data_IF_755149966135
#
_entry.id   IF_755149966135
#
_cell.length_a   1.000
_cell.length_b   1.000
_cell.length_c   1.000
_cell.angle_alpha   90.00
_cell.angle_beta   90.00
_cell.angle_gamma   90.00
#
_symmetry.space_group_name_H-M   'P 1'
#
loop_
_entity.id
_entity.type
_entity.pdbx_description
1 polymer ?
#
# COMPACT_ATOMS: atom_id res chain seq x y z
N UNK A 1 21.35 -8.82 7.42
CA UNK A 1 21.71 -8.17 6.36
C UNK A 1 21.25 -7.23 5.37
N UNK A 2 21.41 -5.80 5.90
CA UNK A 2 20.16 -5.04 5.52
C UNK A 2 20.81 -4.69 3.38
N UNK A 3 19.72 -5.10 2.84
CA UNK A 3 19.85 -5.49 1.52
C UNK A 3 19.20 -3.65 0.99
N UNK A 4 20.10 -3.08 1.13
CA UNK A 4 19.23 -1.63 0.24
C UNK A 4 20.01 -1.95 -1.15
N UNK A 5 19.34 -2.48 -2.21
CA UNK A 5 19.48 -2.64 -3.04
C UNK A 5 19.65 -1.91 -4.45
N UNK A 6 18.95 -0.38 -4.24
CA UNK A 6 19.10 0.55 -5.10
C UNK A 6 19.43 2.09 -4.42
N UNK A 7 20.76 2.76 -4.69
CA UNK A 7 20.79 4.03 -3.74
C UNK A 7 19.64 5.20 -4.52
N UNK A 8 19.17 4.80 -5.92
CA UNK A 8 17.82 6.21 -6.54
C UNK A 8 17.06 5.88 -5.84
N UNK A 9 16.06 4.26 -5.41
CA UNK A 9 15.05 4.11 -4.45
C UNK A 9 15.25 4.95 -3.23
N UNK A 10 16.18 4.78 -2.82
CA UNK A 10 16.95 5.73 -1.27
C UNK A 10 16.76 6.85 -1.48
N UNK A 11 17.27 7.46 -2.17
CA UNK A 11 16.97 9.17 -2.69
C UNK A 11 15.71 9.68 -3.03
N UNK A 12 14.89 8.76 -3.21
CA UNK A 12 12.86 8.65 -3.17
C UNK A 12 12.26 8.43 -2.51
N UNK A 13 13.04 8.34 -0.92
CA UNK A 13 12.23 7.91 0.38
C UNK A 13 11.61 6.28 -0.04
N UNK A 14 12.45 5.52 -0.62
CA UNK A 14 11.94 4.33 -1.09
C UNK A 14 12.70 3.28 -0.72
N UNK A 15 12.66 1.87 -0.27
CA UNK A 15 13.51 0.48 -0.12
C UNK A 15 12.73 -0.79 -0.89
N UNK A 16 13.64 -1.43 -0.98
CA UNK A 16 12.97 -2.81 -1.22
C UNK A 16 13.44 -3.73 -0.09
N UNK A 17 12.55 -4.70 0.25
CA UNK A 17 12.81 -6.18 1.34
C UNK A 17 12.54 -7.01 0.63
N UNK A 18 13.26 -8.29 1.12
CA UNK A 18 12.84 -9.39 0.87
C UNK A 18 11.36 -10.08 1.45
N UNK A 19 10.32 -10.47 0.91
CA UNK A 19 8.79 -10.80 1.24
C UNK A 19 8.86 -12.25 1.07
N UNK A 20 8.83 -13.22 2.06
CA UNK A 20 8.67 -14.58 2.08
C UNK A 20 7.11 -14.53 0.91
N UNK A 21 7.40 -15.59 0.30
CA UNK A 21 6.77 -16.02 -1.15
C UNK A 21 5.36 -16.68 -0.51
N UNK A 22 5.92 -17.62 0.75
CA UNK A 22 4.50 -18.91 0.85
C UNK A 22 3.46 -18.04 1.87
N UNK A 23 3.89 -16.81 2.23
CA UNK A 23 2.90 -15.98 2.85
C UNK A 23 2.02 -14.94 1.93
N UNK A 24 3.21 -14.05 0.98
CA UNK A 24 1.72 -13.67 -0.39
C UNK A 24 1.39 -15.09 -0.86
N UNK A 25 1.85 -15.75 -1.14
CA UNK A 25 0.64 -17.04 -1.73
C UNK A 25 -0.77 -17.06 -1.06
N UNK A 26 -0.78 -17.22 0.00
CA UNK A 26 -1.80 -17.11 0.78
C UNK A 26 -3.16 -15.97 1.11
N UNK A 27 -2.37 -15.06 0.34
CA UNK A 27 -3.50 -13.98 -0.56
C UNK A 27 -4.25 -14.02 -2.01
N UNK A 28 -3.32 -15.28 -2.62
CA UNK A 28 -3.79 -15.40 -3.98
C UNK A 28 -5.66 -15.80 -4.03
N UNK A 29 -5.89 -16.50 -2.99
CA UNK A 29 -7.62 -16.73 -3.38
C UNK A 29 -8.31 -15.73 -3.40
N UNK A 30 -7.71 -14.50 -2.48
CA UNK A 30 -8.56 -13.01 -2.29
C UNK A 30 -8.57 -12.54 -3.27
N UNK A 31 -7.46 -12.65 -4.51
CA UNK A 31 -7.48 -11.89 -5.65
C UNK A 31 -8.85 -12.30 -6.81
N UNK A 32 -9.32 -13.35 -6.67
CA UNK A 32 -10.03 -14.61 -7.79
C UNK A 32 -11.48 -14.41 -7.32
N UNK A 33 -12.06 -14.09 -6.14
CA UNK A 33 -13.67 -14.22 -5.51
C UNK A 33 -13.34 -13.26 -4.93
N UNK A 34 -15.04 -13.46 -4.35
CA UNK A 34 -16.03 -13.43 -2.99
C UNK A 34 -15.71 -13.50 -1.93
N UNK A 35 -14.63 -13.53 -1.45
CA UNK A 35 -14.09 -14.23 -0.33
C UNK A 35 -15.07 -13.22 0.98
N UNK A 36 -15.92 -14.43 1.86
CA UNK A 36 -16.90 -13.68 2.98
C UNK A 36 -15.72 -12.61 3.75
N UNK A 37 -16.47 -11.68 4.29
CA UNK A 37 -16.20 -10.61 5.00
C UNK A 37 -14.73 -9.72 4.37
N UNK A 38 -14.85 -9.72 2.89
CA UNK A 38 -13.53 -8.57 2.45
C UNK A 38 -15.20 -8.09 1.44
N UNK A 39 -14.22 -6.91 1.08
CA UNK A 39 -15.15 -6.22 0.05
C UNK A 39 -14.23 -5.29 -1.22
N UNK A 40 -15.09 -5.49 -1.84
CA UNK A 40 -14.30 -4.68 -3.65
C UNK A 40 -14.96 -2.95 -3.07
N UNK A 41 -13.89 -2.03 -2.99
CA UNK A 41 -13.64 -0.71 -3.39
C UNK A 41 -13.55 -0.17 -4.34
N UNK A 42 -14.03 1.43 -5.02
CA UNK A 42 -13.23 1.62 -6.47
C UNK A 42 -12.91 2.98 -6.28
N UNK A 43 -11.78 3.39 -6.25
CA UNK A 43 -10.95 4.41 -6.10
C UNK A 43 -12.09 5.55 -7.04
N UNK A 44 -12.86 6.68 -6.61
CA UNK A 44 -13.58 7.74 -7.74
C UNK A 44 -12.10 8.40 -8.41
N UNK A 45 -10.90 8.58 -8.02
CA UNK A 45 -10.08 9.61 -9.26
C UNK A 45 -9.66 8.22 -9.71
N UNK A 46 -9.25 6.90 -9.84
CA UNK A 46 -9.10 6.16 -10.82
C UNK A 46 -9.62 4.51 -10.66
N UNK A 47 -10.59 4.27 -12.06
CA UNK A 47 -11.71 3.32 -12.07
C UNK A 47 -11.52 2.10 -12.70
N UNK A 48 -9.73 2.64 -12.56
CA UNK A 48 -9.39 0.81 -13.47
C UNK A 48 -8.62 0.40 -12.13
N UNK A 49 -8.92 0.58 -10.76
CA UNK A 49 -8.29 0.18 -9.64
C UNK A 49 -9.77 -0.41 -9.20
N UNK A 50 -9.57 -2.23 -8.60
CA UNK A 50 -10.27 -2.06 -7.77
C UNK A 50 -9.19 -2.56 -6.61
N UNK A 51 -9.88 -1.84 -5.33
CA UNK A 51 -9.31 -2.28 -4.07
C UNK A 51 -9.78 -3.37 -2.94
N UNK A 52 -9.67 -4.41 -2.52
CA UNK A 52 -10.40 -5.94 -1.80
C UNK A 52 -10.01 -5.61 -0.54
N UNK A 53 -10.62 -5.06 0.02
CA UNK A 53 -10.62 -5.00 1.69
C UNK A 53 -11.44 -6.08 2.60
N UNK A 54 -10.63 -5.79 3.85
CA UNK A 54 -11.10 -5.94 5.26
C UNK A 54 -12.30 -5.63 5.37
N UNK A 55 -13.60 -6.17 5.64
CA UNK A 55 -14.89 -5.08 6.31
C UNK A 55 -14.78 -5.80 7.56
N UNK A 56 -14.09 -6.67 8.43
CA UNK A 56 -14.32 -6.67 9.85
C UNK A 56 -13.33 -7.44 10.13
N UNK A 57 -12.45 -6.94 11.57
CA UNK A 57 -11.71 -7.28 13.00
C UNK A 57 -11.25 -8.34 12.18
N UNK A 58 -11.99 -9.39 12.05
CA UNK A 58 -10.97 -11.33 11.75
C UNK A 58 -11.04 -11.04 10.74
N UNK A 59 -10.88 -10.57 9.40
CA UNK A 59 -10.50 -10.47 7.91
C UNK A 59 -9.33 -9.57 8.09
N UNK A 60 -9.58 -8.64 8.93
CA UNK A 60 -8.20 -7.74 8.80
C UNK A 60 -6.93 -8.47 9.72
N UNK A 61 -6.95 -9.47 10.91
CA UNK A 61 -6.00 -9.63 10.91
C UNK A 61 -5.67 -11.12 10.36
N UNK A 62 -5.85 -11.44 9.38
CA UNK A 62 -5.68 -12.08 8.31
C UNK A 62 -4.06 -11.25 7.83
N UNK A 63 -4.20 -10.49 7.54
CA UNK A 63 -2.87 -9.31 7.35
C UNK A 63 -1.94 -8.70 7.95
N UNK A 64 -2.68 -8.75 9.26
CA UNK A 64 -1.79 -8.39 10.36
C UNK A 64 -1.15 -9.61 10.99
N UNK A 65 -1.37 -11.04 10.61
CA UNK A 65 -0.63 -11.86 10.70
C UNK A 65 0.21 -12.00 10.14
N UNK A 66 0.06 -11.81 8.66
CA UNK A 66 0.68 -11.97 7.48
C UNK A 66 2.13 -10.45 7.64
N UNK A 67 1.76 -9.42 7.88
CA UNK A 67 2.35 -8.53 8.60
C UNK A 67 3.44 -8.51 9.16
N UNK A 68 3.06 -9.65 10.28
CA UNK A 68 3.71 -9.90 11.43
C UNK A 68 4.72 -11.18 10.83
N UNK A 69 4.18 -11.71 10.27
CA UNK A 69 5.19 -13.35 9.56
C UNK A 69 6.41 -12.27 9.09
N UNK A 70 5.91 -11.43 8.14
CA UNK A 70 6.68 -10.99 7.11
C UNK A 70 8.01 -10.18 7.98
N UNK A 71 7.59 -9.69 9.40
CA UNK A 71 8.45 -8.44 9.82
C UNK A 71 8.54 -7.66 9.34
N UNK A 72 7.51 -7.24 8.38
CA UNK A 72 8.22 -5.76 7.55
C UNK A 72 8.18 -4.39 8.80
N UNK A 73 7.63 -4.37 9.92
CA UNK A 73 7.60 -3.53 10.91
C UNK A 73 9.03 -3.82 11.13
N UNK A 74 9.86 -4.08 11.10
CA UNK A 74 11.37 -4.56 11.65
C UNK A 74 12.38 -3.46 10.59
N UNK A 75 11.82 -3.40 9.66
CA UNK A 75 12.80 -2.40 8.46
C UNK A 75 12.57 -1.52 8.39
N UNK A 76 11.60 -0.69 8.63
CA UNK A 76 11.35 1.03 9.40
C UNK A 76 11.33 1.30 10.56
N UNK A 77 11.34 0.37 11.51
CA UNK A 77 10.84 0.51 13.25
C UNK A 77 11.91 1.77 13.85
N UNK A 78 13.38 1.79 13.06
CA UNK A 78 14.40 2.87 13.11
C UNK A 78 14.03 4.08 12.49
N UNK A 79 12.56 4.45 12.00
CA UNK A 79 12.53 5.61 11.29
C UNK A 79 11.81 6.16 11.75
N UNK A 80 10.65 5.54 12.34
CA UNK A 80 9.53 6.05 13.59
C UNK A 80 9.44 6.38 14.71
N UNK A 81 8.48 7.43 14.97
CA UNK A 81 8.66 7.35 16.41
C UNK A 81 7.25 6.41 17.47
N UNK A 82 7.88 5.64 18.34
CA UNK A 82 6.80 4.54 18.62
C UNK A 82 6.88 4.58 20.18
N UNK A 83 5.65 4.41 20.76
CA UNK A 83 5.82 3.95 22.34
C UNK A 83 5.95 2.47 22.39
N UNK A 84 5.81 1.28 21.35
CA UNK A 84 6.02 0.06 22.12
C UNK A 84 6.31 -1.08 20.30
N UNK A 85 5.26 -0.40 19.54
CA UNK A 85 5.35 -1.34 18.20
C UNK A 85 4.97 -0.31 16.65
N UNK A 86 5.40 -1.12 15.33
CA UNK A 86 5.12 -0.38 14.34
C UNK A 86 3.33 -1.53 14.33
N UNK A 87 2.71 -0.15 13.93
CA UNK A 87 0.76 -0.49 13.59
C UNK A 87 0.44 -1.16 12.30
N UNK A 88 0.18 -1.96 11.89
CA UNK A 88 -0.58 -2.15 10.44
C UNK A 88 -2.13 -1.50 10.80
N UNK A 89 -2.19 -0.45 10.23
CA UNK A 89 -3.87 0.32 9.79
C UNK A 89 -4.41 -0.70 9.21
N UNK A 90 -3.82 -0.51 8.15
CA UNK A 90 -5.08 -1.34 6.77
C UNK A 90 -4.04 -2.25 5.99
N UNK A 91 -4.84 -3.35 5.43
CA UNK A 91 -4.26 -4.28 4.41
C UNK A 91 -5.19 -4.50 3.49
N UNK A 92 -4.99 -4.31 2.55
CA UNK A 92 -5.90 -4.68 0.98
C UNK A 92 -4.74 -5.34 -0.12
N UNK A 93 -6.10 -5.70 -1.34
CA UNK A 93 -5.29 -5.94 -2.69
C UNK A 93 -5.52 -5.03 -3.36
N UNK A 94 -4.64 -4.65 -4.06
CA UNK A 94 -4.88 -3.74 -4.97
C UNK A 94 -5.10 -4.59 -6.50
N UNK A 95 -5.88 -4.23 -7.56
CA UNK A 95 -6.53 -5.42 -8.23
C UNK A 95 -6.56 -4.59 -9.36
N UNK A 96 -6.35 -5.20 -10.56
CA UNK A 96 -6.37 -4.19 -11.77
C UNK A 96 -5.93 -4.94 -13.44
N UNK A 97 -6.93 -4.99 -14.03
CA UNK A 97 -6.84 -5.56 -15.37
C UNK A 97 -5.74 -4.48 -16.93
N UNK A 98 -6.35 -3.55 -16.18
CA UNK A 98 -5.96 -2.14 -17.45
C UNK A 98 -5.65 -0.84 -16.52
N UNK A 99 -4.09 0.25 -17.15
CA UNK A 99 -4.07 1.06 -16.89
C UNK A 99 -4.01 1.46 -17.99
N UNK A 100 -4.72 3.05 -18.34
CA UNK A 100 -4.63 3.44 -19.62
C UNK A 100 -4.07 5.07 -19.37
N UNK A 101 -3.34 5.30 -18.40
CA UNK A 101 -2.55 6.19 -18.24
C UNK A 101 -2.08 6.44 -16.77
N UNK A 102 -0.67 6.94 -16.85
CA UNK A 102 -0.31 7.37 -15.12
C UNK A 102 -0.83 8.17 -14.53
N UNK A 103 -1.25 8.24 -13.90
CA UNK A 103 -2.03 8.92 -12.47
C UNK A 103 -1.02 9.15 -11.09
N UNK A 104 -0.07 9.81 -11.44
CA UNK A 104 1.03 10.48 -10.40
C UNK A 104 0.12 11.11 -8.79
N UNK A 105 0.55 9.73 -8.17
CA UNK A 105 -0.33 10.80 -6.55
C UNK A 105 0.83 10.26 -5.48
N UNK A 106 0.65 10.97 -4.41
CA UNK A 106 1.10 10.21 -2.73
C UNK A 106 0.33 9.15 -2.36
N UNK A 107 0.56 8.37 -1.72
CA UNK A 107 -0.19 7.55 -0.69
C UNK A 107 0.02 8.51 0.72
N UNK A 108 1.38 9.36 1.27
CA UNK A 108 1.46 10.11 2.58
C UNK A 108 2.07 11.34 1.88
N UNK A 109 1.11 12.35 3.13
CA UNK A 109 1.47 13.32 2.87
C UNK A 109 1.25 14.33 3.97
N UNK A 110 2.29 14.56 4.30
CA UNK A 110 2.43 15.63 6.12
C UNK A 110 2.31 14.84 7.36
N UNK A 111 2.45 13.30 7.12
CA UNK A 111 2.56 11.99 8.33
C UNK A 111 4.06 12.52 9.19
N UNK A 112 4.49 13.46 8.79
CA UNK A 112 5.97 13.59 9.34
C UNK A 112 6.66 12.37 8.93
N UNK A 113 6.61 11.49 8.10
CA UNK A 113 7.67 10.09 8.37
C UNK A 113 7.33 8.64 8.81
N UNK A 114 5.71 9.30 9.17
CA UNK A 114 5.78 8.51 10.59
C UNK A 114 4.14 6.92 10.14
N UNK A 115 4.17 7.21 8.89
CA UNK A 115 3.59 6.19 8.13
C UNK A 115 4.03 5.79 6.74
N UNK A 116 3.65 4.35 6.23
CA UNK A 116 4.30 3.86 4.99
C UNK A 116 3.31 2.59 4.44
N UNK A 117 3.88 2.76 3.24
CA UNK A 117 2.96 1.87 2.27
C UNK A 117 3.85 0.93 1.68
N UNK A 118 3.98 -0.72 1.30
CA UNK A 118 4.17 -1.16 0.98
C UNK A 118 3.76 -2.27 0.03
N UNK A 119 3.83 -2.50 -1.25
CA UNK A 119 3.69 -3.08 -2.14
C UNK A 119 4.67 -4.26 -2.84
N UNK A 120 4.05 -5.53 -2.73
CA UNK A 120 4.48 -6.93 -3.41
C UNK A 120 3.27 -7.66 -4.32
N UNK A 121 4.05 -8.10 -5.35
CA UNK A 121 2.94 -9.18 -6.08
C UNK A 121 2.75 -10.04 -5.78
N UNK A 122 1.80 -10.73 -6.03
CA UNK A 122 1.42 -11.95 -5.75
C UNK A 122 1.13 -12.94 -6.89
N UNK A 123 2.01 -12.57 -8.00
CA UNK A 123 2.47 -13.34 -8.86
C UNK A 123 3.96 -13.05 -9.34
N UNK A 124 4.58 -14.13 -10.30
CA UNK A 124 5.68 -13.73 -10.68
C UNK A 124 5.20 -12.74 -12.25
N UNK A 125 4.88 -12.71 -12.63
CA UNK A 125 3.85 -11.78 -14.23
C UNK A 125 2.99 -10.80 -13.34
N UNK A 126 3.52 -9.52 -13.64
CA UNK A 126 2.37 -8.30 -13.44
C UNK A 126 2.79 -7.77 -14.73
N UNK A 127 2.31 -8.69 -15.77
CA UNK A 127 1.88 -8.30 -17.45
C UNK A 127 2.32 -6.73 -17.83
N UNK A 128 3.20 -6.53 -17.18
CA UNK A 128 4.09 -4.83 -17.33
C UNK A 128 3.15 -3.84 -16.31
N UNK A 129 2.56 -4.25 -15.27
CA UNK A 129 1.96 -3.39 -14.33
C UNK A 129 3.23 -2.97 -13.42
N UNK A 130 3.82 -1.77 -13.87
CA UNK A 130 5.40 -1.70 -13.44
C UNK A 130 5.42 -0.53 -11.99
N UNK A 131 5.98 -0.13 -11.47
CA UNK A 131 5.84 1.14 -10.18
C UNK A 131 6.60 2.57 -11.30
N UNK A 132 5.83 3.52 -11.86
CA UNK A 132 6.41 4.13 -12.00
C UNK A 132 6.67 5.11 -11.19
N UNK A 133 8.28 5.38 -10.75
CA UNK A 133 8.13 7.31 -9.48
C UNK A 133 8.85 8.21 -9.97
N UNK A 134 8.68 9.50 -9.09
CA UNK A 134 9.64 10.24 -9.60
C UNK A 134 10.68 10.45 -8.77
N UNK A 135 11.99 10.62 -9.55
CA UNK A 135 12.94 11.12 -8.70
C UNK A 135 12.96 12.68 -8.08
N UNK A 136 14.38 12.82 -7.28
CA UNK A 136 13.96 14.12 -6.67
C UNK A 136 14.66 14.92 -7.65
N UNK A 137 14.96 14.78 -9.21
CA UNK A 137 14.94 16.15 -10.23
C UNK A 137 13.98 15.99 -11.33
N UNK A 138 12.89 15.16 -10.87
CA UNK A 138 11.60 15.31 -11.59
C UNK A 138 11.45 14.44 -12.49
N UNK A 139 12.66 13.82 -12.66
CA UNK A 139 12.73 12.60 -13.99
C UNK A 139 12.02 11.46 -13.22
N UNK A 140 11.03 10.53 -14.72
CA UNK A 140 10.40 9.42 -14.02
C UNK A 140 10.71 8.52 -14.46
N UNK A 141 11.06 7.35 -12.90
CA UNK A 141 11.86 5.94 -13.39
C UNK A 141 11.05 5.17 -13.27
N UNK A 142 10.92 3.62 -13.36
CA UNK A 142 10.48 2.18 -13.10
C UNK A 142 10.99 1.36 -12.62
N UNK A 143 10.42 0.61 -11.19
CA UNK A 143 10.75 -0.23 -10.48
C UNK A 143 9.46 -1.21 -11.29
N UNK A 144 10.42 -2.19 -11.53
CA UNK A 144 10.17 -3.51 -11.98
C UNK A 144 9.95 -4.84 -10.88
N UNK A 145 8.09 -4.80 -10.71
CA UNK A 145 7.91 -5.81 -9.18
C UNK A 145 8.63 -7.44 -9.40
N UNK A 146 8.89 -7.70 -8.41
CA UNK A 146 9.46 -9.11 -8.35
C UNK A 146 8.53 -9.88 -6.64
N UNK A 147 8.35 -10.91 -7.64
CA UNK A 147 7.68 -12.15 -6.37
C UNK A 147 8.67 -12.44 -5.68
N UNK A 148 8.44 -11.82 -4.27
CA UNK A 148 9.50 -12.39 -3.70
C UNK A 148 10.49 -11.02 -2.52
N UNK A 149 9.81 -10.01 -3.16
CA UNK A 149 10.28 -8.87 -2.78
C UNK A 149 9.31 -7.69 -2.69
N UNK A 150 9.39 -7.29 -1.94
CA UNK A 150 8.34 -5.72 -1.81
C UNK A 150 8.87 -4.22 -1.76
N UNK A 151 8.06 -3.35 -2.22
CA UNK A 151 8.29 -1.90 -1.71
C UNK A 151 8.09 -1.68 -0.86
N UNK A 152 8.65 -0.71 -0.45
CA UNK A 152 8.18 0.25 1.01
C UNK A 152 8.50 1.82 0.55
N UNK A 153 7.25 2.98 0.79
CA UNK A 153 7.63 4.16 0.84
C UNK A 153 6.86 4.68 2.06
N UNK A 154 7.05 6.19 2.07
CA UNK A 154 6.79 6.89 3.21
C UNK A 154 6.16 8.09 2.16
N UNK A 155 5.91 9.21 3.01
CA UNK A 155 5.66 10.58 2.65
C UNK A 155 6.61 11.21 1.58
N UNK A 156 6.00 12.02 0.27
CA UNK A 156 6.20 12.55 -0.73
C UNK A 156 6.88 11.50 -1.80
N UNK A 157 6.51 9.99 -1.75
CA UNK A 157 6.53 9.49 -2.75
C UNK A 157 5.72 9.14 -4.11
N UNK A 158 6.07 10.15 -4.98
CA UNK A 158 5.17 10.39 -6.04
C UNK A 158 5.22 9.12 -7.23
N UNK A 159 4.13 8.40 -6.88
CA UNK A 159 4.14 6.91 -8.07
C UNK A 159 2.73 6.97 -8.46
N UNK A 160 3.30 5.90 -9.88
CA UNK A 160 1.47 5.76 -10.73
C UNK A 160 2.05 4.30 -10.98
N UNK A 161 1.01 3.60 -11.46
CA UNK A 161 1.47 2.64 -12.36
C UNK A 161 1.72 2.89 -13.65
N UNK A 162 2.88 2.06 -14.28
CA UNK A 162 2.74 2.17 -16.01
C UNK A 162 1.41 1.78 -16.53
N UNK A 163 1.11 2.15 -17.77
CA UNK A 163 0.24 1.81 -18.65
C UNK A 163 0.36 0.39 -19.01
N UNK A 164 -0.37 -0.67 -18.86
CA UNK A 164 -0.44 -2.02 -19.33
C UNK A 164 -1.72 -2.52 -19.74
N UNK A 165 -2.13 -3.64 -19.63
CA UNK A 165 -3.27 -4.50 -19.91
C UNK A 165 -2.76 -5.74 -20.05
N UNK A 166 -3.86 -6.46 -19.54
CA UNK A 166 -3.62 -7.85 -19.14
C UNK A 166 -5.22 -8.71 -19.07
N UNK A 167 -4.89 -9.31 -19.67
CA UNK A 167 -6.33 -10.30 -19.95
C UNK A 167 -6.72 -11.10 -18.10
N UNK A 168 -5.50 -11.19 -17.58
CA UNK A 168 -6.19 -11.67 -16.23
C UNK A 168 -5.83 -10.51 -15.28
N UNK A 169 -6.75 -10.42 -14.10
CA UNK A 169 -6.32 -9.34 -13.27
C UNK A 169 -4.69 -9.86 -12.46
N UNK A 170 -3.90 -8.23 -12.50
CA UNK A 170 -2.81 -8.65 -11.45
C UNK A 170 -3.18 -7.51 -10.11
N UNK A 171 -2.74 -8.66 -9.28
CA UNK A 171 -2.59 -7.95 -7.83
C UNK A 171 -1.20 -7.62 -6.99
N UNK A 172 -1.50 -6.95 -6.45
CA UNK A 172 -0.38 -6.44 -5.31
C UNK A 172 -1.14 -6.67 -4.26
N UNK A 173 -0.16 -7.37 -3.04
CA UNK A 173 -0.61 -7.13 -1.41
C UNK A 173 -0.12 -5.43 -1.60
N UNK A 174 -1.02 -5.00 -0.62
CA UNK A 174 -0.38 -3.56 -0.13
C UNK A 174 -0.91 -3.58 1.41
N UNK A 175 0.11 -2.90 2.28
CA UNK A 175 -0.17 -2.61 3.51
C UNK A 175 0.37 -1.40 3.97
N UNK A 176 -0.56 -0.80 4.61
CA UNK A 176 -0.56 0.75 5.30
C UNK A 176 0.08 0.66 6.76
N UNK A 177 1.18 1.26 6.94
CA UNK A 177 0.94 1.04 8.71
C UNK A 177 2.16 2.29 8.99
N UNK A 178 2.47 2.28 10.52
CA UNK A 178 3.37 3.56 10.94
C UNK A 178 3.61 3.00 12.55
N UNK A 179 3.50 4.42 13.21
CA UNK A 179 4.02 4.60 14.57
C UNK A 179 2.43 3.95 15.18
N UNK A 180 2.78 3.70 16.56
CA UNK A 180 1.66 3.26 17.47
C UNK A 180 1.35 4.46 18.13
N UNK A 181 1.21 5.76 18.28
CA UNK A 181 1.11 7.02 18.93
C UNK A 181 0.26 8.19 17.98
N UNK A 182 -1.32 8.18 18.74
CA UNK A 182 -2.29 8.58 18.95
C UNK A 182 -1.97 10.10 18.03
N UNK A 183 -1.34 10.70 18.69
CA UNK A 183 -0.75 12.15 18.05
C UNK A 183 -0.74 11.94 16.64
N UNK A 184 -0.02 11.44 15.91
CA UNK A 184 -0.31 11.33 14.61
C UNK A 184 -1.45 10.89 14.04
N UNK A 185 -2.10 10.33 14.55
CA UNK A 185 -3.21 9.69 13.98
C UNK A 185 -4.67 10.69 12.99
N UNK A 186 -4.65 11.79 13.07
CA UNK A 186 -5.63 12.92 12.81
C UNK A 186 -4.60 13.10 10.97
N UNK A 187 -3.76 13.09 10.93
CA UNK A 187 -2.90 13.21 9.50
C UNK A 187 -3.00 11.93 8.69
N UNK A 188 -2.71 10.56 9.06
CA UNK A 188 -2.72 9.19 9.10
C UNK A 188 -4.13 8.83 8.31
N UNK A 189 -4.96 9.54 9.35
CA UNK A 189 -6.24 8.62 8.92
C UNK A 189 -7.22 9.73 7.89
N UNK A 190 -6.83 10.64 7.59
CA UNK A 190 -7.30 11.97 6.55
C UNK A 190 -6.43 11.38 4.93
N UNK A 191 -5.52 10.50 5.38
CA UNK A 191 -5.11 9.93 3.89
C UNK A 191 -5.89 8.26 3.77
N UNK A 192 -5.94 7.36 4.66
CA UNK A 192 -6.18 6.13 4.25
C UNK A 192 -7.69 6.07 5.10
N UNK A 193 -8.30 6.95 5.54
CA UNK A 193 -9.73 6.55 6.06
C UNK A 193 -10.88 6.67 4.86
N UNK A 194 -10.88 6.87 3.54
CA UNK A 194 -11.26 5.68 2.45
C UNK A 194 -10.85 5.19 1.71
N UNK A 195 -9.82 4.11 2.06
CA UNK A 195 -9.20 3.15 1.09
C UNK A 195 -9.35 1.54 1.74
N UNK A 196 -10.11 1.47 3.04
CA UNK A 196 -10.41 0.12 3.21
C UNK A 196 -11.70 0.12 4.32
N UNK A 197 -12.52 -0.85 4.29
CA UNK A 197 -13.65 -0.80 5.14
C UNK A 197 -13.42 -1.04 6.54
N UNK A 198 -12.27 -1.43 6.84
CA UNK A 198 -11.57 -1.68 8.30
C UNK A 198 -10.54 -1.30 8.28
N UNK A 199 -10.03 -0.33 9.61
CA UNK A 199 -8.86 0.20 9.85
C UNK A 199 -9.01 -0.39 11.00
N UNK A 200 -7.10 -0.45 12.11
CA UNK A 200 -7.33 -0.66 13.03
C UNK A 200 -6.13 0.95 13.09
N UNK A 201 -6.45 1.21 14.62
CA UNK A 201 -6.07 2.72 14.73
C UNK A 201 -4.80 2.74 15.56
N UNK A 202 -3.35 3.60 15.77
CA UNK A 202 -2.82 2.96 16.42
C UNK A 202 -2.36 2.57 18.00
N UNK A 203 -3.69 2.85 18.71
CA UNK A 203 -3.96 2.29 20.21
C UNK A 203 -4.35 1.32 20.12
N UNK A 204 -5.15 0.42 18.66
CA UNK A 204 -5.40 -0.59 18.33
C UNK A 204 -6.45 -0.83 18.33
N UNK A 205 -7.45 0.53 18.50
CA UNK A 205 -8.82 0.06 18.35
C UNK A 205 -9.46 -0.47 16.94
N UNK A 206 -9.84 -0.90 16.27
CA UNK A 206 -10.59 -1.39 15.12
C UNK A 206 -11.52 -0.35 15.12
N UNK A 207 -11.63 0.42 13.95
CA UNK A 207 -12.91 1.42 13.44
C UNK A 207 -13.79 0.98 12.01
N UNK A 208 -14.71 0.83 11.61
CA UNK A 208 -15.15 0.91 10.34
C UNK A 208 -15.07 2.05 9.66
N UNK A 209 -14.43 2.11 8.42
CA UNK A 209 -14.52 3.67 7.79
C UNK A 209 -16.12 3.48 6.90
N UNK A 210 -16.69 4.67 6.81
CA UNK A 210 -17.71 4.69 5.40
C UNK A 210 -16.77 4.27 4.38
N UNK A 211 -16.61 3.61 3.63
CA UNK A 211 -15.90 3.59 2.33
C UNK A 211 -16.50 5.13 1.48
N UNK A 212 -15.41 5.99 1.29
CA UNK A 212 -16.13 7.47 1.36
C UNK A 212 -16.87 7.29 -0.77
N UNK A 213 -17.93 7.34 -0.83
CA UNK A 213 -18.57 8.01 -2.19
C UNK A 213 -17.63 8.55 -2.43
N UNK A 214 -16.94 8.59 -3.86
CA UNK A 214 -15.53 9.29 -4.17
C UNK A 214 -15.77 10.84 -4.12
N UNK A 215 -14.64 11.10 -3.60
CA UNK A 215 -14.72 12.89 -3.28
C UNK A 215 -14.02 12.98 -4.04
N UNK A 216 -14.77 13.67 -4.95
CA UNK A 216 -14.05 14.53 -6.46
C UNK A 216 -12.67 14.92 -5.92
N UNK A 217 -11.78 14.92 -6.37
CA UNK A 217 -10.20 15.13 -6.21
C UNK A 217 -10.27 16.15 -7.42
N UNK A 218 -10.34 17.53 -7.15
CA UNK A 218 -10.01 18.95 -7.96
C UNK A 218 -8.70 18.47 -8.40
N UNK A 219 -8.88 18.41 -9.49
CA UNK A 219 -7.28 18.57 -10.04
C UNK A 219 -6.37 20.13 -9.84
N UNK A 220 -7.24 20.79 -8.92
CA UNK A 220 -6.70 22.57 -8.70
C UNK A 220 -5.35 22.02 -7.22
N UNK A 221 -5.36 20.87 -6.84
CA UNK A 221 -4.55 20.40 -5.44
C UNK A 221 -3.30 20.10 -5.93
N UNK A 222 -2.83 19.93 -7.35
CA UNK A 222 -1.74 19.28 -7.75
C UNK A 222 -0.73 20.56 -8.32
N UNK A 223 -0.52 21.75 -7.51
CA UNK A 223 0.19 23.19 -7.98
C UNK A 223 1.45 22.71 -7.03
#
# INVERSE_FOLDING_TARGET
MRHFLNRELLAANVMTVPVDRTIVAEFAPLADGTAPGFESCFPGWNSDIEWRSPSTPETHRIFESAFERMRIGDHVRQYLDLEREVRLYAGFLVIRSECSAPKFHLDWFNTDNQAFTMLTPLSADTNGFNLLYKKLNGDVAEYEYRLGEAVIFGDHFSHSTKPARSQKPVALLCFEFGTDKMEHWEKIYATIGGQTGMLRRPDGEFMRTELAAPRGYSASDAG
#
